data_IF_704383183012
#
_entry.id   IF_704383183012
#
_cell.length_a   1.000
_cell.length_b   1.000
_cell.length_c   1.000
_cell.angle_alpha   90.00
_cell.angle_beta   90.00
_cell.angle_gamma   90.00
#
_symmetry.space_group_name_H-M   'P 1'
#
loop_
_entity.id
_entity.type
_entity.pdbx_description
1 polymer ?
#
# COMPACT_ATOMS: atom_id res chain seq x y z
N UNK A 1 16.95 21.18 13.45
CA UNK A 1 16.16 20.08 12.64
C UNK A 1 16.17 19.92 11.19
N UNK A 2 16.09 19.04 10.09
CA UNK A 2 16.32 19.57 9.08
C UNK A 2 14.84 19.78 8.59
N UNK A 3 14.46 21.07 7.88
CA UNK A 3 13.44 21.22 7.48
C UNK A 3 12.53 20.07 7.21
N UNK A 4 10.88 20.19 7.33
CA UNK A 4 9.93 19.55 7.65
C UNK A 4 9.37 20.17 5.86
N UNK A 5 10.36 19.60 4.90
CA UNK A 5 9.84 20.04 3.22
C UNK A 5 8.87 19.11 2.99
N UNK A 6 7.39 19.51 2.55
CA UNK A 6 6.61 19.15 2.06
C UNK A 6 6.72 19.25 -0.09
N UNK A 7 7.41 17.85 -0.25
CA UNK A 7 7.81 17.47 -1.97
C UNK A 7 6.53 17.75 -2.55
N UNK A 8 5.26 17.44 -2.43
CA UNK A 8 4.36 17.55 -3.15
C UNK A 8 3.77 19.15 -3.01
N UNK A 9 3.77 19.64 -2.06
CA UNK A 9 3.43 21.09 -2.00
C UNK A 9 4.80 22.03 -2.63
N UNK A 10 5.97 21.53 -2.47
CA UNK A 10 7.02 22.12 -3.84
C UNK A 10 6.49 22.23 -5.03
N UNK A 11 6.26 20.96 -5.51
CA UNK A 11 6.11 20.35 -6.98
C UNK A 11 4.95 21.19 -7.76
N UNK A 12 3.92 21.16 -6.81
CA UNK A 12 3.04 22.12 -7.00
C UNK A 12 2.94 23.84 -7.20
N UNK A 13 3.73 23.88 -6.61
CA UNK A 13 3.93 25.52 -6.58
C UNK A 13 5.30 26.23 -8.02
N UNK A 14 6.44 25.19 -7.88
CA UNK A 14 7.16 25.45 -8.72
C UNK A 14 7.50 24.36 -9.98
N UNK A 15 6.42 23.41 -10.05
CA UNK A 15 6.41 22.49 -10.93
C UNK A 15 7.50 21.23 -10.59
N UNK A 16 7.53 20.56 -11.57
CA UNK A 16 8.78 19.21 -11.40
C UNK A 16 9.91 19.98 -11.87
N UNK A 17 10.49 20.29 -12.55
CA UNK A 17 11.47 21.22 -13.14
C UNK A 17 12.19 21.92 -12.16
N UNK A 18 11.15 23.30 -11.85
CA UNK A 18 11.49 24.12 -10.73
C UNK A 18 12.37 23.59 -9.30
N UNK A 19 10.54 22.32 -8.84
CA UNK A 19 11.62 21.86 -7.95
C UNK A 19 12.21 20.69 -7.65
N UNK A 20 12.86 20.17 -8.79
CA UNK A 20 13.77 19.41 -9.31
C UNK A 20 15.26 20.10 -9.17
N UNK A 21 15.71 21.61 -9.80
CA UNK A 21 16.22 22.50 -9.66
C UNK A 21 16.60 23.15 -8.01
N UNK A 22 15.66 23.23 -7.32
CA UNK A 22 15.62 23.55 -6.18
C UNK A 22 16.26 22.67 -5.51
N UNK A 23 16.00 21.25 -5.36
CA UNK A 23 16.23 20.58 -4.41
C UNK A 23 17.21 20.49 -4.48
N UNK A 24 17.97 20.46 -5.97
CA UNK A 24 19.27 19.54 -6.86
C UNK A 24 20.42 20.65 -5.97
N UNK A 25 20.23 22.01 -6.22
CA UNK A 25 21.34 23.35 -6.04
C UNK A 25 20.81 23.74 -4.13
N UNK A 26 20.00 23.42 -3.55
CA UNK A 26 19.95 23.69 -1.99
C UNK A 26 21.24 23.38 -1.32
N UNK A 27 21.19 24.67 -0.49
CA UNK A 27 22.67 23.88 0.15
C UNK A 27 21.60 23.68 1.91
N UNK A 28 20.63 24.06 1.88
CA UNK A 28 19.66 23.87 2.83
C UNK A 28 19.18 21.86 2.91
N UNK A 29 19.60 21.63 1.45
CA UNK A 29 18.90 19.97 1.42
C UNK A 29 19.88 19.18 0.95
N UNK A 30 20.51 18.83 2.49
CA UNK A 30 21.50 18.33 2.14
C UNK A 30 21.27 16.26 2.14
N UNK A 31 22.16 15.79 1.41
CA UNK A 31 21.92 14.30 0.91
C UNK A 31 21.61 13.51 1.87
N UNK A 32 21.59 13.74 3.05
CA UNK A 32 20.45 13.27 4.51
C UNK A 32 19.40 13.60 5.33
N UNK A 33 19.31 14.88 4.67
CA UNK A 33 17.89 15.88 4.39
C UNK A 33 17.05 15.00 3.51
N UNK A 34 17.31 14.78 2.11
CA UNK A 34 16.69 14.21 1.30
C UNK A 34 16.29 12.71 1.57
N UNK A 35 17.46 11.78 1.75
CA UNK A 35 17.11 10.92 2.34
C UNK A 35 15.64 10.58 3.47
N UNK A 36 15.91 11.90 4.58
CA UNK A 36 15.18 11.62 5.87
C UNK A 36 13.51 11.80 5.19
N UNK A 37 13.78 12.90 4.03
CA UNK A 37 12.44 13.06 3.48
C UNK A 37 11.70 11.74 2.81
N UNK A 38 12.29 11.17 1.67
CA UNK A 38 12.17 10.00 1.37
C UNK A 38 11.69 8.59 1.96
N UNK A 39 12.36 9.16 3.25
CA UNK A 39 12.10 7.80 3.98
C UNK A 39 10.76 8.49 4.53
N UNK A 40 10.26 9.09 4.96
CA UNK A 40 8.91 9.97 5.55
C UNK A 40 7.53 9.30 4.23
N UNK A 41 8.06 10.05 3.05
CA UNK A 41 7.67 9.23 1.75
C UNK A 41 7.32 7.73 1.86
N UNK A 42 8.10 6.59 2.22
CA UNK A 42 7.82 5.62 1.80
C UNK A 42 9.10 5.14 1.10
N UNK A 43 9.93 5.88 0.23
CA UNK A 43 10.88 5.75 -0.62
C UNK A 43 12.14 5.03 0.29
N UNK A 44 12.09 3.78 -0.90
CA UNK A 44 13.60 3.33 -0.29
C UNK A 44 14.47 3.88 -1.23
N UNK A 45 15.96 4.56 -0.55
CA UNK A 45 16.79 5.17 -1.21
C UNK A 45 18.35 4.22 -1.00
N UNK A 46 18.76 4.06 -2.19
CA UNK A 46 20.21 3.15 -2.25
C UNK A 46 20.95 3.97 -1.55
N UNK A 47 21.73 2.94 -0.35
CA UNK A 47 22.79 3.81 0.36
C UNK A 47 24.15 4.54 -0.14
N UNK A 48 24.16 4.22 -1.87
CA UNK A 48 25.60 5.10 -2.36
C UNK A 48 24.48 6.11 -4.05
N UNK A 49 23.11 5.81 -3.42
CA UNK A 49 22.28 7.01 -4.47
C UNK A 49 22.59 8.40 -4.76
N UNK A 50 23.25 8.73 -5.50
CA UNK A 50 23.68 10.19 -5.63
C UNK A 50 22.58 11.13 -5.58
N UNK A 51 22.72 12.57 -5.44
CA UNK A 51 21.63 13.41 -4.64
C UNK A 51 20.69 13.44 -5.87
N UNK A 52 21.12 13.55 -7.54
CA UNK A 52 20.40 13.99 -7.85
C UNK A 52 19.20 12.66 -8.11
N UNK A 53 19.88 11.43 -7.67
CA UNK A 53 19.00 10.35 -7.68
C UNK A 53 18.24 10.38 -6.80
N UNK A 54 17.84 10.85 -5.58
CA UNK A 54 17.45 11.01 -4.66
C UNK A 54 16.08 11.99 -5.27
N UNK A 55 16.54 13.21 -5.45
CA UNK A 55 15.76 14.55 -6.06
C UNK A 55 15.09 14.18 -7.35
N UNK A 56 15.29 12.89 -8.26
CA UNK A 56 14.74 12.29 -9.01
C UNK A 56 13.27 11.09 -8.54
N UNK A 57 13.64 10.82 -7.95
CA UNK A 57 12.65 9.83 -7.15
C UNK A 57 11.98 10.51 -6.24
N UNK A 58 12.13 11.65 -5.50
CA UNK A 58 11.38 12.35 -4.40
C UNK A 58 10.11 12.96 -5.55
N UNK A 59 10.89 13.71 -6.91
CA UNK A 59 10.19 14.40 -7.68
C UNK A 59 9.20 12.96 -8.10
N UNK A 60 9.35 12.29 -8.65
CA UNK A 60 9.02 11.14 -9.27
C UNK A 60 7.41 10.48 -8.28
N UNK A 61 7.78 10.37 -7.28
CA UNK A 61 7.11 10.17 -5.84
C UNK A 61 5.48 11.21 -5.72
N UNK A 62 6.22 12.49 -5.57
CA UNK A 62 5.52 13.63 -5.28
C UNK A 62 4.82 14.00 -6.54
N UNK A 63 4.61 13.51 -7.71
CA UNK A 63 4.21 13.43 -8.93
C UNK A 63 3.06 12.78 -9.20
N UNK A 64 2.84 11.11 -8.18
CA UNK A 64 1.71 10.42 -8.29
C UNK A 64 0.48 11.10 -7.54
N UNK A 65 -0.51 11.03 -8.46
CA UNK A 65 -2.03 11.27 -8.12
C UNK A 65 -2.50 9.70 -7.55
N UNK A 66 -1.94 9.04 -8.06
CA UNK A 66 -2.53 7.82 -6.85
C UNK A 66 -2.57 7.44 -5.53
N UNK A 67 -2.87 7.88 -4.70
CA UNK A 67 -2.31 8.58 -3.62
C UNK A 67 -3.04 6.46 -2.31
N UNK A 68 -3.88 5.96 -2.71
CA UNK A 68 -4.54 4.95 -2.30
C UNK A 68 -3.20 3.60 -1.90
N UNK A 69 -3.01 3.16 -0.57
CA UNK A 69 -2.54 1.87 -1.00
C UNK A 69 -3.31 0.69 -2.01
N UNK A 70 -2.67 -0.56 -2.00
CA UNK A 70 -2.56 -1.29 -3.13
C UNK A 70 -4.09 -2.08 -2.49
N UNK A 71 -4.05 -2.60 -0.70
CA UNK A 71 -5.00 -3.01 -0.14
C UNK A 71 -6.30 -2.42 0.20
N UNK A 72 -6.64 -0.73 0.42
CA UNK A 72 -7.80 -0.04 -0.09
C UNK A 72 -8.03 -0.10 -1.33
N UNK A 73 -7.55 0.19 -2.56
CA UNK A 73 -7.77 -0.13 -3.69
C UNK A 73 -8.13 -1.41 -4.49
N UNK A 74 -7.94 -2.97 -3.91
CA UNK A 74 -8.99 -4.19 -3.56
C UNK A 74 -10.12 -4.19 -3.05
N UNK A 75 -10.25 -3.10 -2.14
CA UNK A 75 -11.55 -3.21 -1.03
C UNK A 75 -12.70 -2.29 -1.94
N UNK A 76 -12.28 -1.63 -2.89
CA UNK A 76 -13.17 -0.65 -4.45
C UNK A 76 -13.79 -2.05 -5.19
N UNK A 77 -15.24 -1.79 -5.56
CA UNK A 77 -15.57 -2.35 -6.54
C UNK A 77 -15.10 -1.16 -8.04
N UNK A 78 -15.43 -1.87 -8.96
CA UNK A 78 -14.85 -1.23 -10.27
C UNK A 78 -14.93 -0.30 -10.50
N UNK A 79 -16.57 0.33 -10.22
CA UNK A 79 -17.10 1.54 -10.90
C UNK A 79 -16.52 2.77 -9.73
N UNK A 80 -16.32 2.13 -8.67
CA UNK A 80 -15.62 3.29 -8.25
C UNK A 80 -13.93 3.13 -8.37
N UNK A 81 -13.30 1.92 -8.86
CA UNK A 81 -12.14 2.38 -9.14
C UNK A 81 -11.90 3.25 -10.25
N UNK A 82 -13.09 2.75 -11.35
CA UNK A 82 -13.35 3.80 -12.45
C UNK A 82 -13.03 5.39 -12.04
N UNK A 83 -13.99 5.57 -11.36
CA UNK A 83 -14.81 7.09 -10.97
C UNK A 83 -13.37 7.86 -10.24
N UNK A 84 -12.73 7.19 -9.12
CA UNK A 84 -11.36 7.57 -8.49
C UNK A 84 -10.04 7.68 -9.43
N UNK A 85 -9.82 6.59 -10.61
CA UNK A 85 -8.33 6.95 -11.36
C UNK A 85 -9.39 8.59 -11.67
N UNK A 86 -10.16 8.43 -12.50
CA UNK A 86 -10.37 9.68 -13.10
C UNK A 86 -10.42 10.92 -12.69
N UNK A 87 -11.15 11.02 -10.99
CA UNK A 87 -11.16 12.34 -10.36
C UNK A 87 -9.48 12.74 -9.67
N UNK A 88 -8.80 11.53 -10.11
CA UNK A 88 -6.89 11.99 -9.29
C UNK A 88 -6.58 11.89 -11.28
N UNK A 89 -7.21 12.24 -12.06
CA UNK A 89 -6.37 12.50 -12.98
C UNK A 89 -5.49 11.32 -13.14
N UNK A 90 -5.49 10.45 -13.23
CA UNK A 90 -4.35 9.14 -13.44
C UNK A 90 -3.35 9.16 -14.77
N UNK A 91 -2.30 9.24 -14.70
CA UNK A 91 -1.83 9.49 -15.94
C UNK A 91 -1.17 7.47 -16.29
N UNK A 92 -1.07 7.51 -17.40
CA UNK A 92 -0.86 5.77 -17.97
C UNK A 92 0.92 5.53 -17.28
N UNK A 93 1.52 6.19 -16.95
CA UNK A 93 2.83 5.71 -16.03
C UNK A 93 2.09 4.62 -14.63
N UNK A 94 1.29 5.58 -14.17
CA UNK A 94 0.99 5.39 -12.59
C UNK A 94 -0.14 4.15 -13.62
N UNK A 95 -0.83 4.06 -13.80
CA UNK A 95 -1.87 2.60 -14.02
C UNK A 95 -0.90 1.76 -14.69
N UNK A 96 0.24 1.91 -15.45
CA UNK A 96 0.89 1.01 -15.75
C UNK A 96 1.96 0.27 -14.37
N UNK A 97 2.31 1.22 -13.24
CA UNK A 97 2.82 0.92 -12.62
C UNK A 97 1.92 -0.38 -11.30
N UNK A 98 0.80 0.11 -11.26
CA UNK A 98 -0.13 -0.78 -10.69
C UNK A 98 -0.53 -1.57 -11.86
N UNK A 99 -0.74 -2.07 -12.77
CA UNK A 99 -0.80 -3.19 -13.11
C UNK A 99 0.55 -4.23 -13.23
N UNK A 100 1.52 -3.45 -13.18
CA UNK A 100 2.87 -4.41 -12.81
C UNK A 100 3.16 -4.79 -11.72
N UNK A 101 2.10 -4.49 -10.40
CA UNK A 101 2.05 -4.91 -9.13
C UNK A 101 1.39 -6.18 -9.10
N UNK A 102 0.45 -6.20 -9.88
CA UNK A 102 -0.85 -7.13 -10.21
C UNK A 102 0.18 -8.19 -11.18
N UNK A 103 1.76 -8.35 -11.94
CA UNK A 103 2.11 -8.88 -12.38
C UNK A 103 1.68 -8.91 -13.97
N UNK A 104 0.90 -7.87 -14.45
CA UNK A 104 0.18 -7.42 -16.09
C UNK A 104 1.23 -6.55 -16.78
N UNK A 105 1.23 -6.92 -18.21
CA UNK A 105 1.89 -5.82 -18.72
C UNK A 105 1.05 -6.11 -19.82
N UNK A 106 0.14 -4.71 -19.98
CA UNK A 106 -0.62 -4.35 -21.15
C UNK A 106 0.03 -4.44 -22.01
N UNK A 107 -0.26 -4.43 -23.30
CA UNK A 107 -0.06 -3.82 -24.72
C UNK A 107 -0.06 -2.36 -24.65
N UNK A 108 0.40 -1.38 -25.67
CA UNK A 108 -0.56 0.41 -26.12
C UNK A 108 -1.85 0.56 -25.59
N UNK A 109 -2.14 0.95 -24.98
CA UNK A 109 -3.59 1.30 -24.75
C UNK A 109 -3.65 2.75 -24.40
N UNK A 110 -4.79 3.33 -24.68
CA UNK A 110 -5.39 4.72 -24.49
C UNK A 110 -4.80 4.79 -22.85
N UNK A 111 -5.66 5.82 -22.24
CA UNK A 111 -5.61 5.92 -20.85
C UNK A 111 -7.20 5.65 -20.37
N UNK A 112 -7.74 5.91 -21.00
CA UNK A 112 -9.03 5.36 -20.71
C UNK A 112 -9.70 3.85 -20.83
N UNK A 113 -8.51 3.16 -21.50
CA UNK A 113 -8.21 1.80 -21.90
C UNK A 113 -7.85 1.56 -20.48
N UNK A 114 -6.11 1.92 -20.05
CA UNK A 114 -6.22 1.69 -19.06
C UNK A 114 -6.64 1.62 -17.43
N UNK A 115 -7.06 2.64 -17.61
CA UNK A 115 -8.31 2.80 -16.49
C UNK A 115 -9.13 1.72 -16.15
N UNK A 116 -10.17 1.51 -17.41
CA UNK A 116 -10.86 0.30 -17.37
C UNK A 116 -10.37 -1.03 -17.19
N UNK A 117 -8.82 -1.33 -17.61
CA UNK A 117 -8.50 -2.52 -17.39
C UNK A 117 -7.85 -2.68 -16.24
N UNK A 118 -6.94 -1.58 -15.29
CA UNK A 118 -6.97 -1.46 -14.11
C UNK A 118 -8.22 -1.61 -12.81
N UNK A 119 -9.19 -0.56 -13.30
CA UNK A 119 -10.19 -1.42 -12.46
C UNK A 119 -10.91 -2.49 -12.42
N UNK A 120 -10.87 -3.35 -13.68
CA UNK A 120 -11.30 -4.81 -13.77
C UNK A 120 -10.37 -5.38 -13.11
N UNK A 121 -9.29 -5.41 -13.45
CA UNK A 121 -7.99 -6.28 -12.54
C UNK A 121 -8.18 -6.03 -11.20
N UNK A 122 -8.21 -4.81 -10.51
CA UNK A 122 -7.71 -4.99 -9.24
C UNK A 122 -9.57 -5.24 -8.63
N UNK A 123 -10.46 -5.12 -9.66
CA UNK A 123 -11.86 -5.29 -8.65
C UNK A 123 -11.79 -7.49 -8.43
N UNK A 124 -11.45 -7.54 -9.67
CA UNK A 124 -11.20 -9.27 -9.51
C UNK A 124 -10.20 -9.72 -8.32
N UNK A 125 -8.85 -9.37 -8.34
CA UNK A 125 -8.18 -9.58 -7.62
C UNK A 125 -8.70 -9.68 -6.04
N UNK A 126 -9.04 -8.45 -5.81
CA UNK A 126 -9.64 -7.98 -4.72
C UNK A 126 -11.32 -9.10 -4.40
N UNK A 127 -11.66 -9.16 -4.98
CA UNK A 127 -12.72 -10.22 -4.99
C UNK A 127 -12.35 -11.72 -5.00
N UNK A 128 -11.05 -11.95 -5.31
CA UNK A 128 -10.59 -13.39 -5.25
C UNK A 128 -9.99 -13.43 -3.54
N UNK A 129 -9.67 -12.26 -3.14
CA UNK A 129 -9.02 -12.67 -1.81
C UNK A 129 -9.69 -12.37 -0.86
N UNK A 130 -11.02 -11.54 -0.61
CA UNK A 130 -12.21 -11.41 0.27
C UNK A 130 -12.60 -13.15 -0.03
N UNK A 131 -13.19 -13.97 -1.26
CA UNK A 131 -13.68 -15.14 -1.00
C UNK A 131 -12.77 -15.78 -0.02
N UNK A 132 -11.25 -16.20 -0.68
CA UNK A 132 -10.26 -16.90 0.05
C UNK A 132 -10.21 -16.71 1.20
N UNK A 133 -10.04 -15.54 1.64
CA UNK A 133 -10.17 -14.91 3.17
C UNK A 133 -11.51 -15.65 4.08
N UNK A 134 -12.73 -15.63 3.36
CA UNK A 134 -13.72 -16.15 4.10
C UNK A 134 -13.94 -17.65 4.38
N UNK A 135 -13.26 -17.98 3.40
CA UNK A 135 -13.72 -20.00 3.40
C UNK A 135 -12.41 -20.64 4.28
N UNK A 136 -11.33 -19.99 4.33
CA UNK A 136 -10.33 -20.13 5.24
C UNK A 136 -10.75 -20.30 6.89
N UNK A 137 -12.22 -18.81 7.33
CA UNK A 137 -12.67 -19.45 8.42
C UNK A 137 -13.52 -20.38 8.80
N UNK A 138 -14.87 -20.76 7.72
CA UNK A 138 -15.35 -21.49 7.81
C UNK A 138 -15.33 -23.15 8.04
N UNK A 139 -13.76 -23.34 7.42
CA UNK A 139 -13.42 -24.46 7.85
C UNK A 139 -12.45 -24.41 9.33
N UNK A 140 -12.17 -23.50 9.84
CA UNK A 140 -12.13 -23.70 11.47
C UNK A 140 -13.01 -24.13 12.52
N UNK A 141 -14.20 -23.42 11.99
CA UNK A 141 -15.03 -23.42 13.24
C UNK A 141 -16.15 -24.82 13.22
N UNK A 142 -15.50 -25.72 12.10
CA UNK A 142 -16.18 -27.02 11.89
C UNK A 142 -15.04 -27.93 12.36
N UNK A 143 -14.03 -27.91 12.87
CA UNK A 143 -13.75 -29.06 13.83
C UNK A 143 -12.64 -28.82 15.40
N UNK A 144 -14.01 -27.72 16.26
CA UNK A 144 -13.87 -27.73 17.29
C UNK A 144 -14.92 -28.50 18.57
N UNK A 145 -15.47 -29.13 18.49
CA UNK A 145 -15.99 -29.88 19.64
C UNK A 145 -16.31 -31.26 19.26
N UNK A 146 -15.14 -31.93 19.82
CA UNK A 146 -15.08 -32.87 21.00
C UNK A 146 -14.73 -32.88 21.99
N UNK A 147 -16.16 -33.01 22.77
CA UNK A 147 -15.93 -33.00 24.16
C UNK A 147 -14.89 -33.65 25.04
N UNK A 148 -13.93 -32.98 25.69
CA UNK A 148 -12.87 -34.14 26.22
C UNK A 148 -13.83 -34.91 27.99
N UNK A 149 -13.92 -35.89 27.63
CA UNK A 149 -14.45 -36.43 28.65
C UNK A 149 -13.09 -37.41 29.14
N UNK A 150 -12.46 -37.23 30.42
CA UNK A 150 -12.03 -37.77 31.18
C UNK A 150 -10.73 -36.86 31.85
N UNK A 151 -11.44 -36.20 32.55
CA UNK A 151 -10.50 -35.71 33.88
C UNK A 151 -11.02 -36.41 35.17
N UNK A 152 -10.95 -37.70 35.73
CA UNK A 152 -11.43 -38.36 36.90
C UNK A 152 -10.49 -37.93 37.42
N UNK A 153 -10.38 -37.19 38.41
CA UNK A 153 -9.92 -36.52 39.28
C UNK A 153 -9.92 -38.15 40.89
N UNK A 154 -8.09 -37.52 41.03
CA UNK A 154 -8.29 -39.34 42.09
C UNK A 154 -7.83 -38.04 43.06
N UNK A 155 -8.48 -38.66 44.63
CA UNK A 155 -7.83 -38.21 45.93
C UNK A 155 -8.65 -36.70 46.37
N UNK A 156 -9.21 -36.59 47.06
CA UNK A 156 -8.99 -36.57 49.00
C UNK A 156 -10.13 -36.97 49.48
N UNK A 157 -9.32 -37.43 50.62
CA UNK A 157 -9.88 -37.97 52.01
C UNK A 157 -11.23 -37.14 52.90
N UNK A 158 -11.67 -38.40 53.37
CA UNK A 158 -12.25 -37.82 55.03
C UNK A 158 -12.61 -36.47 55.47
N UNK A 159 -14.20 -36.58 55.77
CA UNK A 159 -14.30 -36.18 57.28
C UNK A 159 -15.94 -36.23 57.73
N UNK A 160 -16.62 -37.16 58.03
CA UNK A 160 -17.54 -36.94 58.95
C UNK A 160 -18.00 -38.62 60.15
N UNK A 161 -17.32 -38.87 61.05
CA UNK A 161 -17.86 -39.53 61.82
C UNK A 161 -19.09 -38.32 62.98
N UNK A 162 -20.18 -38.97 63.79
CA UNK A 162 -21.00 -38.48 64.52
C UNK A 162 -22.24 -37.79 63.91
N UNK A 163 -23.02 -38.01 64.31
CA UNK A 163 -24.03 -38.84 65.56
C UNK A 163 -25.00 -39.94 65.25
#
# INVERSE_FOLDING_TARGET
MPPEVDIRQLVRWLGSDGARAGLAQSKSMTVDALRKVAHSLGVKVAEKATRNTIVDELIRVANRRIDKPMDELMAMDREQLVRYFESVDAEPPELLDILRQLDLSPRKESRRGLIELAAREISETGRFQRIAGKGSQATRDAEGEQPNLLNADPSLHESRHRR
#
